data_IF_464014455549
#
_entry.id   IF_464014455549
#
_cell.length_a   1.000
_cell.length_b   1.000
_cell.length_c   1.000
_cell.angle_alpha   90.00
_cell.angle_beta   90.00
_cell.angle_gamma   90.00
#
_symmetry.space_group_name_H-M   'P 1'
#
loop_
_entity.id
_entity.type
_entity.pdbx_description
1 polymer ?
#
# COMPACT_ATOMS: atom_id res chain seq x y z
N UNK A 1 -5.49 -14.22 16.43
CA UNK A 1 -5.37 -13.18 15.83
C UNK A 1 -4.49 -13.75 14.89
N UNK A 2 -4.60 -12.95 13.56
CA UNK A 2 -3.44 -13.38 12.46
C UNK A 2 -1.93 -13.49 12.75
N UNK A 3 -1.58 -14.50 12.26
CA UNK A 3 -0.04 -15.04 12.29
C UNK A 3 0.89 -13.93 11.08
N UNK A 4 1.80 -13.21 11.41
CA UNK A 4 2.46 -12.83 10.30
C UNK A 4 3.77 -13.27 10.81
N UNK A 5 4.56 -13.33 9.58
CA UNK A 5 6.01 -14.09 9.37
C UNK A 5 6.84 -13.13 8.49
N UNK A 6 8.17 -12.95 8.83
CA UNK A 6 9.00 -12.68 7.70
C UNK A 6 9.74 -13.47 7.18
N UNK A 7 9.75 -13.91 5.89
CA UNK A 7 9.86 -15.14 4.94
C UNK A 7 11.32 -14.93 4.41
N UNK A 8 11.88 -13.77 4.03
CA UNK A 8 13.03 -13.44 3.55
C UNK A 8 13.00 -11.66 4.00
N UNK A 9 14.65 -11.75 4.06
CA UNK A 9 15.49 -10.77 4.83
C UNK A 9 16.58 -10.30 3.82
N UNK A 10 16.84 -9.92 3.14
CA UNK A 10 18.25 -10.21 2.23
C UNK A 10 18.57 -8.83 1.99
N UNK A 11 19.24 -8.04 2.79
CA UNK A 11 19.55 -7.10 2.41
C UNK A 11 20.84 -6.78 1.77
N UNK A 12 21.17 -5.56 0.75
CA UNK A 12 22.32 -5.79 -0.10
C UNK A 12 23.15 -4.38 -0.52
N UNK A 13 23.71 -4.25 -1.29
CA UNK A 13 24.78 -3.07 -1.68
C UNK A 13 24.02 -2.19 -2.46
N UNK A 14 23.26 -2.90 -3.62
CA UNK A 14 22.46 -1.85 -4.52
C UNK A 14 20.78 -1.78 -4.11
N UNK A 15 20.62 -3.26 -3.55
CA UNK A 15 19.16 -3.42 -3.35
C UNK A 15 19.04 -4.49 -2.06
N UNK A 16 17.59 -3.61 -1.49
CA UNK A 16 17.13 -5.22 0.29
C UNK A 16 15.96 -5.22 -0.45
N UNK A 17 15.82 -6.88 -0.52
CA UNK A 17 14.79 -7.28 -0.71
C UNK A 17 14.09 -8.28 0.81
N UNK A 18 12.91 -7.93 0.69
CA UNK A 18 11.87 -8.08 2.43
C UNK A 18 10.79 -9.10 1.47
N UNK A 19 10.52 -10.42 2.29
CA UNK A 19 9.07 -11.24 1.94
C UNK A 19 8.75 -11.11 3.56
N UNK A 20 7.57 -11.17 3.67
CA UNK A 20 6.13 -10.83 4.48
C UNK A 20 5.03 -11.56 4.02
N UNK A 21 4.26 -12.16 5.06
CA UNK A 21 3.04 -13.06 5.21
C UNK A 21 2.37 -12.70 6.09
N UNK A 22 0.83 -12.57 6.31
CA UNK A 22 0.14 -13.63 7.10
C UNK A 22 -1.29 -13.84 6.82
N UNK A 23 -1.68 -14.44 7.62
CA UNK A 23 -2.96 -15.46 7.43
C UNK A 23 -4.20 -15.09 7.85
N UNK A 24 -4.35 -13.38 8.22
CA UNK A 24 -5.42 -13.11 8.75
C UNK A 24 -7.02 -12.81 8.38
N UNK A 25 -6.94 -13.15 7.11
CA UNK A 25 -8.21 -13.51 6.19
C UNK A 25 -8.58 -14.78 5.90
N UNK A 26 -7.60 -16.01 6.87
CA UNK A 26 -8.21 -17.29 6.54
C UNK A 26 -9.45 -17.74 6.74
N UNK A 27 -9.91 -16.86 7.76
CA UNK A 27 -10.82 -17.21 8.67
C UNK A 27 -12.57 -17.10 8.01
N UNK A 28 -12.14 -15.76 6.16
CA UNK A 28 -13.08 -16.06 5.38
C UNK A 28 -13.85 -17.37 5.12
N UNK A 29 -15.03 -17.29 4.44
CA UNK A 29 -15.62 -18.50 3.34
C UNK A 29 -15.16 -19.07 2.32
N UNK A 30 -13.92 -18.36 1.79
CA UNK A 30 -12.76 -18.61 0.78
C UNK A 30 -11.68 -17.94 1.96
N UNK A 31 -10.74 -18.81 2.09
CA UNK A 31 -9.71 -18.39 2.64
C UNK A 31 -8.58 -17.52 2.04
N UNK A 32 -8.16 -16.20 2.48
CA UNK A 32 -7.39 -15.30 1.34
C UNK A 32 -6.33 -15.36 2.67
N UNK A 33 -5.13 -15.41 1.75
CA UNK A 33 -3.52 -15.18 1.86
C UNK A 33 -3.35 -14.30 0.79
N UNK A 34 -2.32 -13.66 2.36
CA UNK A 34 -1.48 -12.40 1.72
C UNK A 34 0.38 -12.32 1.98
N UNK A 35 0.33 -12.71 0.77
CA UNK A 35 2.36 -11.81 0.85
C UNK A 35 2.80 -10.78 -0.09
N UNK A 36 3.19 -10.23 0.65
CA UNK A 36 3.99 -8.69 0.29
C UNK A 36 5.53 -9.00 -0.04
N UNK A 37 5.76 -8.90 -0.97
CA UNK A 37 7.51 -8.57 -1.36
C UNK A 37 7.83 -6.99 -1.54
N UNK A 38 8.97 -6.80 -0.96
CA UNK A 38 9.30 -5.14 -0.52
C UNK A 38 10.64 -5.25 -1.54
N UNK A 39 10.94 -4.70 -2.52
CA UNK A 39 12.14 -4.93 -3.19
C UNK A 39 13.08 -3.12 -3.13
N UNK A 40 13.67 -2.37 -2.22
CA UNK A 40 14.64 -0.83 -2.45
C UNK A 40 15.51 -1.56 -3.57
N UNK A 41 15.28 -0.63 -4.33
CA UNK A 41 16.46 -0.21 -5.26
C UNK A 41 17.16 0.87 -4.74
N UNK A 42 18.61 1.01 -4.17
CA UNK A 42 18.89 2.30 -4.38
C UNK A 42 19.82 3.34 -5.65
N UNK A 43 20.35 2.53 -6.51
CA UNK A 43 20.21 3.11 -8.34
C UNK A 43 18.93 4.24 -8.15
N UNK A 44 17.80 3.21 -8.59
CA UNK A 44 16.77 3.49 -8.75
C UNK A 44 16.14 4.90 -7.80
N UNK A 45 16.53 4.59 -6.69
CA UNK A 45 15.76 5.49 -5.93
C UNK A 45 14.25 4.52 -5.78
N UNK A 46 14.17 3.45 -5.85
CA UNK A 46 12.37 3.64 -5.99
C UNK A 46 12.26 2.02 -5.40
N UNK A 47 10.88 2.05 -4.74
CA UNK A 47 9.95 0.95 -4.22
C UNK A 47 9.63 -0.11 -5.40
N UNK A 48 9.66 -1.39 -5.58
CA UNK A 48 8.70 -2.09 -6.03
C UNK A 48 8.48 -2.95 -5.12
N UNK A 49 6.80 -3.09 -4.68
CA UNK A 49 5.84 -3.77 -3.90
C UNK A 49 5.39 -4.83 -4.79
N UNK A 50 5.81 -5.83 -4.43
CA UNK A 50 4.37 -7.02 -5.02
C UNK A 50 3.74 -7.69 -4.02
N UNK A 51 2.17 -7.26 -4.24
CA UNK A 51 1.56 -8.11 -3.04
C UNK A 51 0.68 -9.51 -3.94
N UNK A 52 0.79 -10.57 -3.51
CA UNK A 52 0.58 -11.56 -4.05
C UNK A 52 -0.59 -11.93 -2.83
N UNK A 53 -1.74 -12.16 -3.47
CA UNK A 53 -3.25 -12.50 -2.87
C UNK A 53 -3.61 -14.16 -3.60
N UNK A 54 -3.67 -14.89 -2.31
CA UNK A 54 -3.89 -16.02 -2.57
C UNK A 54 -5.19 -16.59 -2.43
N UNK A 55 -6.28 -16.83 -2.76
CA UNK A 55 -7.82 -17.24 -3.39
C UNK A 55 -8.39 -18.04 -4.36
N UNK A 56 -9.13 -18.27 -4.00
CA UNK A 56 -10.34 -19.42 -5.11
C UNK A 56 -11.47 -18.56 -5.84
N UNK A 57 -12.07 -17.49 -5.26
CA UNK A 57 -13.66 -17.13 -5.04
C UNK A 57 -12.94 -15.34 -5.43
N UNK A 58 -14.14 -14.73 -6.21
CA UNK A 58 -13.68 -13.15 -6.47
C UNK A 58 -13.54 -12.49 -4.84
N UNK A 59 -12.76 -11.71 -4.96
CA UNK A 59 -12.73 -10.58 -3.20
C UNK A 59 -12.68 -9.19 -4.56
N UNK A 60 -12.95 -8.33 -3.51
CA UNK A 60 -12.51 -7.04 -3.40
C UNK A 60 -11.15 -6.82 -2.34
N UNK A 61 -10.33 -6.28 -2.95
CA UNK A 61 -9.36 -5.99 -2.31
C UNK A 61 -8.85 -4.49 -2.46
N UNK A 62 -8.55 -3.80 -1.40
CA UNK A 62 -8.17 -2.97 -1.08
C UNK A 62 -6.61 -2.44 -0.51
N UNK A 63 -5.73 -1.72 -1.02
CA UNK A 63 -5.07 -1.44 -0.58
C UNK A 63 -4.90 -0.12 0.07
N UNK A 64 -4.33 0.36 1.28
CA UNK A 64 -4.49 1.58 1.98
C UNK A 64 -3.15 2.49 2.03
N UNK A 65 -2.92 3.43 1.29
CA UNK A 65 -1.34 3.97 1.69
C UNK A 65 -2.15 5.96 2.73
N UNK A 66 -1.28 5.77 3.55
CA UNK A 66 -1.63 6.17 4.38
C UNK A 66 -0.35 7.45 4.33
N UNK A 67 -0.55 8.72 4.33
CA UNK A 67 -0.09 10.24 3.93
C UNK A 67 0.55 10.70 5.66
N UNK A 68 1.65 11.24 5.91
CA UNK A 68 1.64 12.37 6.71
C UNK A 68 0.85 13.43 6.18
N UNK A 69 -0.04 14.58 7.55
CA UNK A 69 -0.81 15.05 7.64
C UNK A 69 -0.03 16.53 6.77
N UNK A 70 1.23 16.43 6.67
CA UNK A 70 1.85 17.42 5.82
C UNK A 70 2.33 17.33 4.33
N UNK A 71 1.52 16.05 4.07
CA UNK A 71 1.81 15.53 2.40
C UNK A 71 0.64 15.82 1.67
N UNK A 72 1.20 16.83 0.24
CA UNK A 72 0.14 17.29 -0.75
C UNK A 72 -0.13 16.71 -1.64
N UNK A 73 -1.18 16.04 -2.27
CA UNK A 73 -1.28 14.57 -3.29
C UNK A 73 -1.94 15.44 -4.58
N UNK A 74 -1.27 14.99 -5.33
CA UNK A 74 -1.73 15.28 -7.15
C UNK A 74 -1.93 13.88 -7.73
N UNK A 75 -2.86 13.79 -7.96
CA UNK A 75 -3.83 12.66 -9.06
C UNK A 75 -3.69 12.99 -10.25
N UNK A 76 -2.77 11.25 -10.72
CA UNK A 76 -2.15 11.81 -11.89
C UNK A 76 -2.61 10.12 -12.76
N UNK A 77 -3.72 10.31 -13.77
CA UNK A 77 -4.00 8.89 -13.70
C UNK A 77 -4.70 7.95 -12.79
N UNK A 78 -3.64 6.62 -12.44
CA UNK A 78 -3.86 6.39 -11.73
C UNK A 78 -3.11 5.78 -10.69
N UNK A 79 -1.81 7.00 -10.94
CA UNK A 79 -0.48 7.19 -10.04
C UNK A 79 -1.28 8.62 -9.29
N UNK A 80 -0.31 8.71 -8.22
CA UNK A 80 -0.08 9.34 -7.17
C UNK A 80 0.81 10.19 -7.00
N UNK A 81 0.77 11.47 -6.82
CA UNK A 81 2.47 12.32 -6.68
C UNK A 81 2.13 12.45 -5.02
N UNK A 82 3.21 12.26 -3.79
CA UNK A 82 3.11 12.87 -2.51
C UNK A 82 3.80 13.67 -2.63
N UNK A 83 3.68 14.72 -2.25
CA UNK A 83 4.95 16.25 -1.61
C UNK A 83 4.76 16.45 -0.89
N UNK A 84 5.85 16.82 -0.43
CA UNK A 84 6.02 17.04 1.44
C UNK A 84 7.56 18.04 1.65
N UNK A 85 7.39 19.24 1.98
CA UNK A 85 8.85 20.27 1.96
C UNK A 85 9.39 20.32 0.85
N UNK A 86 9.24 20.09 -0.52
CA UNK A 86 9.56 20.08 -1.64
C UNK A 86 10.49 18.55 -1.92
N UNK A 87 10.30 17.51 -1.34
CA UNK A 87 10.72 16.15 -1.53
C UNK A 87 9.36 15.47 -2.05
N UNK A 88 9.42 14.84 -3.24
CA UNK A 88 8.42 14.18 -3.73
C UNK A 88 8.40 12.90 -4.14
N UNK A 89 7.29 12.02 -3.93
CA UNK A 89 7.55 10.58 -4.14
C UNK A 89 6.03 10.39 -5.02
N UNK A 90 6.20 9.75 -6.37
CA UNK A 90 4.99 8.97 -6.99
C UNK A 90 4.33 7.17 -6.73
N UNK A 91 3.66 7.06 -6.21
CA UNK A 91 3.21 5.72 -6.03
C UNK A 91 2.24 5.42 -7.05
N UNK A 92 2.60 4.68 -7.79
CA UNK A 92 2.33 4.28 -8.94
C UNK A 92 1.55 2.54 -8.73
N UNK A 93 0.19 1.86 -8.98
CA UNK A 93 0.16 0.79 -9.62
C UNK A 93 0.33 0.54 -10.99
N UNK A 94 0.84 -1.11 -11.15
CA UNK A 94 1.27 -1.25 -12.50
C UNK A 94 0.13 -1.36 -13.31
N UNK A 95 -0.81 -2.05 -12.46
CA UNK A 95 -2.06 -2.48 -13.23
C UNK A 95 -3.23 -1.50 -12.67
N UNK A 96 -3.86 -0.56 -13.15
CA UNK A 96 -4.73 0.46 -12.48
C UNK A 96 -6.18 -0.89 -11.60
N UNK A 97 -6.47 -0.10 -10.91
CA UNK A 97 -6.93 -0.05 -9.66
C UNK A 97 -8.70 -0.08 -10.54
N UNK A 98 -9.60 -0.68 -10.21
CA UNK A 98 -11.05 -0.57 -10.48
C UNK A 98 -11.52 0.99 -9.98
N UNK A 99 -11.07 1.52 -8.90
CA UNK A 99 -11.36 2.50 -8.19
C UNK A 99 -10.64 3.27 -7.40
N UNK A 100 -10.74 3.88 -7.22
CA UNK A 100 -9.08 5.04 -6.28
C UNK A 100 -10.06 5.80 -5.91
N UNK A 101 -9.72 6.03 -4.56
CA UNK A 101 -10.26 6.77 -4.02
C UNK A 101 -8.98 7.71 -2.88
N UNK A 102 -9.59 9.06 -2.55
CA UNK A 102 -8.28 10.06 -1.77
C UNK A 102 -9.30 10.50 -0.46
N UNK A 103 -9.21 9.47 1.08
CA UNK A 103 -10.06 10.01 1.88
C UNK A 103 -8.89 10.83 3.21
N UNK A 104 -9.68 12.04 3.06
CA UNK A 104 -9.21 12.87 4.25
C UNK A 104 -10.21 13.56 5.51
N UNK A 105 -10.07 13.03 6.95
CA UNK A 105 -10.86 13.32 8.08
C UNK A 105 -12.11 12.69 7.74
N UNK A 106 -12.49 11.18 7.19
CA UNK A 106 -13.42 10.72 7.11
C UNK A 106 -14.15 9.98 8.45
N UNK A 107 -15.27 10.64 8.71
CA UNK A 107 -15.53 10.32 10.23
C UNK A 107 -16.62 9.18 10.18
N UNK A 108 -17.56 9.45 9.23
CA UNK A 108 -17.60 7.81 9.08
C UNK A 108 -17.24 6.64 8.64
N UNK A 109 -16.78 6.79 7.73
CA UNK A 109 -15.61 5.49 7.58
C UNK A 109 -14.16 5.43 7.96
N UNK A 110 -13.95 6.22 9.14
CA UNK A 110 -12.78 6.37 10.04
C UNK A 110 -11.14 6.28 9.31
N UNK A 111 -11.21 6.65 7.85
CA UNK A 111 -9.93 6.69 7.17
C UNK A 111 -9.54 8.30 6.94
N UNK A 112 -8.55 8.42 6.86
CA UNK A 112 -7.73 9.81 6.45
C UNK A 112 -7.89 10.15 8.11
N UNK A 113 -7.09 9.67 8.82
CA UNK A 113 -6.50 10.69 10.53
C UNK A 113 -5.13 10.08 10.91
N UNK A 114 -4.52 10.75 11.57
CA UNK A 114 -3.41 11.12 12.06
C UNK A 114 -3.40 10.95 13.41
N UNK A 115 -3.05 10.21 14.88
CA UNK A 115 -2.36 11.08 15.78
C UNK A 115 -1.17 11.10 16.53
N UNK A 116 -1.35 12.03 16.77
CA UNK A 116 0.89 12.11 17.36
C UNK A 116 0.28 12.45 18.83
N UNK A 117 -0.40 12.25 19.12
CA UNK A 117 -0.57 12.51 20.78
C UNK A 117 -1.88 11.68 21.30
N UNK A 118 -2.33 11.28 22.51
CA UNK A 118 -3.17 10.17 22.90
C UNK A 118 -4.38 11.78 22.39
N UNK A 119 -5.74 10.91 22.29
CA UNK A 119 -6.95 11.45 22.28
C UNK A 119 -7.00 13.05 21.64
N UNK A 120 -6.41 12.73 20.64
CA UNK A 120 -6.14 14.30 19.31
C UNK A 120 -5.76 13.31 18.26
N UNK A 121 -7.10 13.47 17.15
CA UNK A 121 -6.77 13.09 15.57
C UNK A 121 -6.72 14.07 14.86
N UNK A 122 -5.97 14.09 13.82
CA UNK A 122 -6.13 15.10 12.65
C UNK A 122 -6.34 14.74 11.75
N UNK A 123 -7.05 15.25 10.25
CA UNK A 123 -7.38 15.13 9.17
C UNK A 123 -6.03 14.56 8.62
N UNK A 124 -6.05 13.79 7.54
CA UNK A 124 -4.33 13.04 6.96
C UNK A 124 -5.27 12.69 5.72
N UNK A 125 -4.01 12.60 4.28
CA UNK A 125 -4.49 11.91 3.72
C UNK A 125 -4.68 10.71 3.68
N UNK A 126 -5.74 9.39 3.18
CA UNK A 126 -5.36 7.86 2.50
C UNK A 126 -6.05 7.94 1.50
N UNK A 127 -4.65 7.30 0.53
CA UNK A 127 -4.75 6.48 -0.91
C UNK A 127 -5.39 5.49 -0.78
N UNK A 128 -6.58 5.06 -1.16
CA UNK A 128 -7.47 4.12 -1.50
C UNK A 128 -7.58 3.07 -2.73
N UNK A 129 -6.29 2.06 -3.01
CA UNK A 129 -6.72 1.75 -4.27
C UNK A 129 -7.80 0.34 -4.49
N UNK A 130 -8.43 0.39 -5.08
CA UNK A 130 -9.97 -0.60 -4.82
C UNK A 130 -9.74 -1.65 -6.54
N UNK A 131 -9.05 -3.06 -5.87
CA UNK A 131 -8.83 -3.95 -7.59
C UNK A 131 -10.15 -5.24 -7.05
N UNK A 132 -10.60 -5.66 -8.18
CA UNK A 132 -11.23 -7.06 -8.57
C UNK A 132 -10.25 -7.80 -8.00
N UNK A 133 -10.04 -8.99 -7.96
CA UNK A 133 -9.57 -10.19 -8.07
C UNK A 133 -10.21 -11.07 -8.12
N UNK A 134 -9.57 -12.19 -8.98
CA UNK A 134 -10.33 -13.49 -8.92
C UNK A 134 -9.10 -14.99 -8.99
N UNK A 135 -9.00 -15.78 -8.18
CA UNK A 135 -8.47 -16.75 -7.94
C UNK A 135 -7.12 -15.74 -7.56
N UNK A 136 -5.98 -16.47 -7.79
CA UNK A 136 -4.27 -16.37 -7.34
C UNK A 136 -4.09 -15.16 -7.91
N UNK A 137 -3.78 -13.53 -7.34
CA UNK A 137 -3.62 -12.69 -7.94
C UNK A 137 -2.25 -11.84 -7.78
N UNK A 138 -1.09 -11.32 -8.61
CA UNK A 138 -0.68 -10.21 -7.63
C UNK A 138 -0.69 -8.87 -8.62
N UNK A 139 -0.87 -8.19 -7.41
CA UNK A 139 -0.60 -6.42 -7.39
C UNK A 139 0.61 -5.83 -7.22
N UNK A 140 0.51 -5.37 -8.53
CA UNK A 140 2.32 -4.63 -8.47
C UNK A 140 2.30 -3.32 -7.97
N UNK A 141 3.19 -2.39 -7.10
CA UNK A 141 3.35 -0.63 -7.43
C UNK A 141 4.67 -0.61 -6.73
N UNK A 142 5.06 0.77 -7.80
CA UNK A 142 6.02 1.41 -7.68
C UNK A 142 6.12 2.50 -7.06
N UNK A 143 6.67 2.46 -6.18
CA UNK A 143 7.50 3.85 -5.34
C UNK A 143 8.79 4.79 -5.54
N UNK A 144 8.36 5.87 -6.54
CA UNK A 144 10.06 6.23 -7.00
C UNK A 144 9.96 7.71 -6.62
N UNK A 145 11.63 8.30 -5.91
CA UNK A 145 11.43 9.25 -5.29
C UNK A 145 12.01 10.42 -6.58
N UNK A 146 11.97 11.72 -6.71
CA UNK A 146 12.24 12.63 -7.14
C UNK A 146 12.48 13.81 -6.93
N UNK A 147 13.32 14.41 -6.80
CA UNK A 147 13.67 15.75 -6.51
C UNK A 147 14.14 17.24 -7.34
#
# INVERSE_FOLDING_TARGET
>A
HAQACCEVWEPGAEADRFVGSHDGYRALPDPVVHRREILWSRPDRAIAITDRIDCRETHIVEQFWHFSEHCQLIVEGSAVIAENQGVRIRLAPVEAPVEMLVKQGDQAGHLGWVSRRFAVKEPTNTLVWRSRITGATILETHITCFV
#
